data_IF_454193015741
#
_entry.id   IF_454193015741
#
_cell.length_a   1.000
_cell.length_b   1.000
_cell.length_c   1.000
_cell.angle_alpha   90.00
_cell.angle_beta   90.00
_cell.angle_gamma   90.00
#
_symmetry.space_group_name_H-M   'P 1'
#
loop_
_entity.id
_entity.type
_entity.pdbx_description
1 polymer ?
#
# COMPACT_ATOMS: atom_id res chain seq x y z
N UNK A 1 28.96 -10.22 -3.59
CA UNK A 1 28.09 -9.97 -3.53
C UNK A 1 27.22 -11.01 -4.67
N UNK A 2 26.58 -12.13 -4.75
CA UNK A 2 25.84 -12.82 -5.98
C UNK A 2 24.46 -12.21 -6.00
N UNK A 3 23.89 -12.36 -6.83
CA UNK A 3 22.58 -12.06 -7.18
C UNK A 3 21.71 -13.09 -7.93
N UNK A 4 20.79 -13.33 -6.76
CA UNK A 4 19.96 -14.54 -6.89
C UNK A 4 18.64 -13.85 -7.95
N UNK A 5 19.08 -14.77 -9.54
CA UNK A 5 17.87 -14.52 -10.59
C UNK A 5 17.46 -15.60 -10.91
N UNK A 6 17.22 -16.42 -10.33
CA UNK A 6 16.35 -18.07 -10.30
C UNK A 6 14.71 -17.53 -10.35
N UNK A 7 14.45 -17.52 -11.61
CA UNK A 7 13.03 -17.26 -12.09
C UNK A 7 12.06 -18.53 -11.75
N UNK A 8 10.97 -18.39 -10.93
CA UNK A 8 10.49 -19.25 -10.21
C UNK A 8 9.61 -19.60 -11.38
N UNK A 9 9.26 -21.08 -11.86
CA UNK A 9 8.07 -21.39 -12.62
C UNK A 9 6.58 -20.75 -12.23
N UNK A 10 5.89 -20.44 -12.50
CA UNK A 10 4.49 -20.38 -12.33
C UNK A 10 3.49 -21.34 -12.12
N UNK A 11 2.74 -21.10 -11.83
CA UNK A 11 1.38 -22.24 -11.06
C UNK A 11 0.82 -23.44 -12.03
N UNK A 12 1.41 -23.25 -13.78
CA UNK A 12 1.10 -24.46 -14.44
C UNK A 12 -0.25 -24.36 -15.08
N UNK A 13 -1.24 -24.10 -14.50
CA UNK A 13 -2.78 -23.72 -14.61
C UNK A 13 -2.92 -22.16 -13.77
N UNK A 14 -4.44 -21.89 -14.28
CA UNK A 14 -5.33 -20.83 -13.69
C UNK A 14 -5.83 -21.93 -12.45
N UNK A 15 -6.21 -22.65 -12.61
CA UNK A 15 -6.87 -23.35 -11.15
C UNK A 15 -5.92 -24.13 -9.98
N UNK A 16 -4.54 -24.09 -10.45
CA UNK A 16 -3.76 -24.45 -9.79
C UNK A 16 -3.13 -23.17 -9.41
N UNK A 17 -3.48 -22.09 -9.80
CA UNK A 17 -2.71 -20.71 -9.25
C UNK A 17 -4.11 -20.42 -8.56
N UNK A 18 -5.18 -20.15 -8.27
CA UNK A 18 -6.23 -20.38 -7.41
C UNK A 18 -5.86 -20.92 -6.23
N UNK A 19 -5.70 -22.14 -6.29
CA UNK A 19 -5.20 -23.16 -5.05
C UNK A 19 -4.06 -22.96 -5.11
N UNK A 20 -3.18 -22.10 -4.49
CA UNK A 20 -2.39 -21.93 -3.96
C UNK A 20 -2.68 -20.76 -3.53
N UNK A 21 -3.44 -19.98 -3.94
CA UNK A 21 -3.71 -18.54 -3.45
C UNK A 21 -4.49 -18.61 -2.18
N UNK A 22 -5.44 -19.79 -2.19
CA UNK A 22 -6.28 -20.14 -0.98
C UNK A 22 -5.50 -20.61 -0.50
N UNK A 23 -4.57 -21.44 -0.30
CA UNK A 23 -4.00 -22.05 0.77
C UNK A 23 -2.54 -21.25 1.35
N UNK A 24 -2.20 -20.06 0.86
CA UNK A 24 -1.89 -18.81 1.58
C UNK A 24 -2.37 -17.82 2.38
N UNK A 25 -3.53 -17.80 1.90
CA UNK A 25 -4.50 -16.97 2.92
C UNK A 25 -4.83 -17.77 4.19
N UNK A 26 -5.35 -19.16 3.99
CA UNK A 26 -5.42 -20.21 4.75
C UNK A 26 -4.87 -20.67 5.59
N UNK A 27 -3.30 -20.60 5.38
CA UNK A 27 -2.52 -20.39 6.32
C UNK A 27 -2.16 -19.26 6.85
N UNK A 28 -2.24 -18.26 6.29
CA UNK A 28 -2.13 -17.08 6.73
C UNK A 28 -2.97 -16.59 7.94
N UNK A 29 -4.28 -17.02 7.82
CA UNK A 29 -5.42 -17.20 9.12
C UNK A 29 -4.93 -17.54 10.41
N UNK A 30 -4.04 -18.63 10.56
CA UNK A 30 -3.94 -19.53 11.62
C UNK A 30 -2.64 -18.93 11.55
N UNK A 31 -1.63 -17.99 11.12
CA UNK A 31 -0.61 -17.51 11.81
C UNK A 31 -1.03 -16.15 12.41
N UNK A 32 -2.04 -15.07 11.43
CA UNK A 32 -2.19 -14.23 12.06
C UNK A 32 -3.30 -13.87 13.20
N UNK A 33 -2.79 -13.32 14.41
CA UNK A 33 -3.73 -13.28 15.86
C UNK A 33 -5.24 -13.06 15.66
N UNK A 34 -5.73 -13.66 16.13
CA UNK A 34 -7.19 -12.97 16.46
C UNK A 34 -6.97 -11.85 17.26
N UNK A 35 -7.80 -10.63 17.09
CA UNK A 35 -7.61 -9.48 17.60
C UNK A 35 -8.51 -9.63 18.89
N UNK A 36 -7.49 -9.38 20.12
CA UNK A 36 -7.91 -9.73 21.36
C UNK A 36 -9.11 -9.09 21.90
N UNK A 37 -9.80 -7.93 21.22
CA UNK A 37 -10.71 -7.03 21.82
C UNK A 37 -11.71 -6.81 20.16
N UNK A 38 -12.63 -7.66 19.69
CA UNK A 38 -13.30 -7.94 18.41
C UNK A 38 -14.24 -6.83 18.31
N UNK A 39 -14.95 -6.72 19.39
CA UNK A 39 -16.27 -5.69 20.16
C UNK A 39 -15.79 -3.99 19.29
N UNK A 40 -14.19 -4.17 20.07
CA UNK A 40 -13.82 -2.82 19.50
C UNK A 40 -13.68 -2.53 18.28
N UNK A 41 -13.68 -3.72 16.94
CA UNK A 41 -13.40 -3.16 15.72
C UNK A 41 -14.24 -2.39 14.94
N UNK A 42 -15.64 -2.41 15.70
CA UNK A 42 -16.92 -1.33 14.86
C UNK A 42 -16.02 -0.26 15.09
N UNK A 43 -15.75 0.11 16.83
CA UNK A 43 -15.00 1.63 16.85
C UNK A 43 -13.87 1.82 15.94
N UNK A 44 -13.10 1.04 16.28
CA UNK A 44 -11.77 1.44 15.04
C UNK A 44 -12.20 1.86 13.70
N UNK A 45 -13.22 1.44 12.91
CA UNK A 45 -13.88 1.27 11.51
C UNK A 45 -14.29 2.41 11.54
N UNK A 46 -15.38 3.04 12.21
CA UNK A 46 -16.11 4.32 12.74
C UNK A 46 -14.51 5.57 12.89
N UNK A 47 -13.72 5.35 12.86
CA UNK A 47 -12.57 6.30 13.34
C UNK A 47 -12.31 6.42 14.84
N UNK A 48 -12.88 6.14 15.75
CA UNK A 48 -12.38 6.13 17.06
C UNK A 48 -10.77 6.35 17.39
N UNK A 49 -10.28 6.83 18.22
CA UNK A 49 -9.11 6.67 19.11
C UNK A 49 -8.78 5.89 19.44
N UNK A 50 -7.71 5.06 19.84
CA UNK A 50 -7.29 4.25 20.19
C UNK A 50 -5.79 4.36 21.08
N UNK A 51 -5.37 4.54 22.32
CA UNK A 51 -4.41 4.84 22.69
C UNK A 51 -3.65 3.34 23.82
N UNK A 52 -2.93 3.04 23.21
CA UNK A 52 -2.40 0.78 23.97
C UNK A 52 -3.56 0.73 23.62
N UNK A 53 -4.48 0.47 22.90
CA UNK A 53 -5.34 -0.31 23.15
C UNK A 53 -7.07 -0.05 24.32
N UNK A 54 -6.99 1.56 24.55
CA UNK A 54 -7.91 1.40 25.44
C UNK A 54 -8.78 3.29 24.30
N UNK A 55 -10.16 2.73 24.53
CA UNK A 55 -10.40 3.77 23.75
C UNK A 55 -10.54 5.16 24.34
N UNK A 56 -10.46 5.92 23.92
CA UNK A 56 -10.04 7.44 24.21
C UNK A 56 -11.21 8.04 23.92
N UNK A 57 -12.10 8.51 25.39
CA UNK A 57 -13.07 8.78 25.66
C UNK A 57 -13.47 10.52 24.70
N UNK A 58 -12.33 11.50 25.03
CA UNK A 58 -11.97 12.43 24.25
C UNK A 58 -11.12 12.67 23.85
N UNK A 59 -11.25 13.08 22.09
CA UNK A 59 -10.38 13.12 21.32
C UNK A 59 -9.26 14.74 22.14
N UNK A 60 -7.90 14.22 21.45
CA UNK A 60 -7.25 15.53 21.94
C UNK A 60 -7.65 16.81 21.01
N UNK A 61 -7.76 17.57 21.93
CA UNK A 61 -8.43 18.72 20.92
C UNK A 61 -7.22 19.45 20.25
N UNK A 62 -7.85 19.04 18.64
CA UNK A 62 -6.87 19.70 17.54
C UNK A 62 -6.62 21.29 17.85
N UNK A 63 -5.78 21.67 18.71
CA UNK A 63 -6.03 22.88 18.44
C UNK A 63 -4.80 23.67 17.49
N UNK A 64 -5.89 23.93 16.41
CA UNK A 64 -4.94 24.67 15.13
C UNK A 64 -4.61 26.31 15.71
N UNK A 65 -3.49 26.40 16.31
CA UNK A 65 -3.55 27.31 17.23
C UNK A 65 -2.01 27.94 17.23
N UNK A 66 -0.86 27.21 16.98
CA UNK A 66 0.34 28.20 16.87
C UNK A 66 0.65 28.16 15.59
N UNK A 67 0.02 28.99 14.48
CA UNK A 67 0.67 28.91 12.99
C UNK A 67 2.00 30.14 14.08
N UNK A 68 3.49 30.41 14.46
CA UNK A 68 3.98 30.98 14.10
C UNK A 68 4.33 31.61 12.96
N UNK A 69 3.40 33.07 13.25
CA UNK A 69 3.40 34.36 11.86
C UNK A 69 5.07 34.87 11.93
N UNK A 70 5.92 33.90 11.59
CA UNK A 70 7.26 34.99 11.08
C UNK A 70 7.81 34.59 9.64
N UNK A 71 7.63 35.77 9.47
CA UNK A 71 8.16 36.24 8.00
C UNK A 71 8.32 35.58 6.59
N UNK A 72 7.49 35.62 5.68
CA UNK A 72 7.66 36.61 4.49
C UNK A 72 9.11 36.73 4.12
N UNK A 73 9.52 36.73 2.61
CA UNK A 73 10.52 37.09 1.58
C UNK A 73 12.04 36.17 1.90
N UNK A 74 12.54 35.83 1.04
CA UNK A 74 12.38 35.63 -0.79
C UNK A 74 12.58 34.69 -1.27
N UNK A 75 12.98 34.57 -2.66
CA UNK A 75 12.69 33.25 -3.54
C UNK A 75 14.02 32.68 -4.05
N UNK A 76 14.10 31.10 -4.91
CA UNK A 76 14.87 30.86 -5.37
C UNK A 76 14.03 29.59 -6.25
N UNK A 77 14.11 29.57 -7.16
CA UNK A 77 13.29 28.70 -8.12
C UNK A 77 14.42 27.61 -8.04
N UNK A 78 13.76 26.27 -7.82
CA UNK A 78 14.40 24.72 -7.42
C UNK A 78 13.58 24.06 -8.44
N UNK A 79 14.04 23.88 -9.90
CA UNK A 79 13.17 22.93 -11.10
C UNK A 79 12.85 22.14 -10.75
N UNK A 80 11.57 21.48 -10.89
CA UNK A 80 10.49 20.35 -10.25
C UNK A 80 11.47 19.15 -11.63
N UNK A 81 12.28 18.18 -11.68
CA UNK A 81 12.31 17.07 -12.25
C UNK A 81 11.15 16.50 -12.38
N UNK A 82 10.69 16.63 -13.19
CA UNK A 82 9.53 15.91 -13.90
C UNK A 82 10.04 14.38 -14.33
N UNK A 83 10.03 13.57 -13.51
CA UNK A 83 9.53 12.16 -13.54
C UNK A 83 9.12 11.88 -14.77
N UNK A 84 9.69 12.22 -16.04
CA UNK A 84 8.89 11.24 -17.17
C UNK A 84 8.50 10.04 -17.09
N UNK A 85 7.57 9.35 -16.97
CA UNK A 85 7.11 7.91 -17.04
C UNK A 85 7.15 7.90 -18.49
N UNK A 86 8.33 6.73 -18.95
CA UNK A 86 8.49 6.26 -19.80
C UNK A 86 7.55 5.55 -20.14
N UNK A 87 6.37 5.30 -20.64
CA UNK A 87 5.56 4.91 -21.80
C UNK A 87 5.07 3.90 -21.14
N UNK A 88 4.20 3.19 -21.32
CA UNK A 88 3.36 1.76 -21.24
C UNK A 88 2.43 1.95 -22.64
N UNK A 89 2.65 2.17 -23.91
CA UNK A 89 2.23 2.81 -24.89
C UNK A 89 3.50 1.96 -26.01
N UNK A 90 3.21 0.54 -26.29
CA UNK A 90 3.72 -0.18 -27.34
C UNK A 90 3.48 -1.26 -28.05
N UNK A 91 2.47 -1.64 -27.88
CA UNK A 91 1.83 -3.08 -28.34
C UNK A 91 0.57 -2.88 -29.63
N UNK A 92 1.25 -2.30 -30.68
CA UNK A 92 0.46 -2.88 -31.44
C UNK A 92 1.34 -2.78 -33.02
N UNK A 93 1.43 -3.71 -33.82
CA UNK A 93 1.42 -3.62 -35.41
C UNK A 93 2.99 -4.00 -36.04
N UNK A 94 3.05 -5.26 -35.76
CA UNK A 94 4.01 -5.83 -37.77
C UNK A 94 4.29 -7.35 -37.39
N UNK A 95 3.45 -7.64 -38.20
CA UNK A 95 3.80 -9.38 -38.69
C UNK A 95 3.11 -10.41 -39.17
N UNK A 96 2.69 -9.34 -40.60
CA UNK A 96 2.04 -10.35 -41.31
C UNK A 96 3.24 -10.89 -42.42
N UNK A 97 3.59 -12.08 -41.91
CA UNK A 97 4.45 -12.44 -43.21
C UNK A 97 3.60 -14.33 -43.26
N UNK A 98 2.63 -14.35 -44.13
CA UNK A 98 2.53 -15.16 -45.64
C UNK A 98 3.26 -16.62 -45.85
N UNK A 99 2.91 -17.29 -46.15
CA UNK A 99 3.00 -18.49 -47.08
C UNK A 99 2.74 -19.80 -45.63
#
# INVERSE_FOLDING_TARGET
MRLRTKVTKGPGSRAAGIAMAYKLIEAAQTRWRKVNAPEFVALVRLGALFHKGKLLERPPRHHPGIADRRSRHHPNGGRLKTYRSAGFDNISAAGSTSS
#
